data_IF_911964371749
#
_entry.id   IF_911964371749
#
_cell.length_a   1.000
_cell.length_b   1.000
_cell.length_c   1.000
_cell.angle_alpha   90.00
_cell.angle_beta   90.00
_cell.angle_gamma   90.00
#
_symmetry.space_group_name_H-M   'P 1'
#
loop_
_entity.id
_entity.type
_entity.pdbx_description
1 polymer ?
#
# COMPACT_ATOMS: atom_id res chain seq x y z
N UNK A 1 -1.69 -5.72 9.76
CA UNK A 1 -2.43 -5.29 8.50
C UNK A 1 -2.72 -6.69 7.69
N UNK A 2 -3.74 -6.99 6.93
CA UNK A 2 -4.10 -7.99 5.86
C UNK A 2 -3.42 -7.80 4.50
N UNK A 3 -3.14 -8.48 3.79
CA UNK A 3 -2.43 -7.51 2.19
C UNK A 3 -1.49 -6.63 2.27
N UNK A 4 -0.65 -7.05 3.58
CA UNK A 4 0.33 -5.85 3.64
C UNK A 4 1.57 -6.52 2.80
N UNK A 5 2.54 -6.38 1.98
CA UNK A 5 3.68 -6.80 1.34
C UNK A 5 4.95 -5.82 1.18
N UNK A 6 5.95 -6.55 1.11
CA UNK A 6 7.46 -5.96 1.34
C UNK A 6 8.16 -6.43 -0.03
N UNK A 7 8.10 -5.02 -0.95
CA UNK A 7 9.35 -5.75 -2.19
C UNK A 7 10.39 -5.13 -2.10
N UNK A 8 11.13 -6.45 -1.71
CA UNK A 8 12.86 -6.19 -1.22
C UNK A 8 13.85 -5.91 -2.73
N UNK A 9 13.49 -5.91 -3.71
CA UNK A 9 14.22 -4.94 -4.90
C UNK A 9 13.88 -3.80 -4.96
N UNK A 10 13.00 -3.04 -4.76
CA UNK A 10 12.76 -1.62 -4.95
C UNK A 10 12.53 -0.67 -3.34
N UNK A 11 12.45 -2.03 -2.16
CA UNK A 11 12.43 -1.14 -0.74
C UNK A 11 11.46 -0.26 -0.53
N UNK A 12 10.44 -1.34 -1.24
CA UNK A 12 9.04 -0.27 -1.37
C UNK A 12 7.93 -1.70 -0.38
N UNK A 13 7.49 -1.04 0.68
CA UNK A 13 6.48 -1.48 1.79
C UNK A 13 5.14 -1.04 1.42
N UNK A 14 4.37 -1.77 0.50
CA UNK A 14 3.13 -1.43 0.21
C UNK A 14 1.59 -2.26 0.74
N UNK A 15 0.68 -1.78 0.99
CA UNK A 15 -0.20 -2.31 1.31
C UNK A 15 -1.93 -1.94 0.46
N UNK A 16 -2.23 -3.07 -0.06
CA UNK A 16 -3.74 -3.36 -0.70
C UNK A 16 -4.98 -2.92 0.49
N UNK A 17 -5.08 -1.85 0.18
CA UNK A 17 -6.77 -1.60 1.44
C UNK A 17 -8.02 -1.92 1.37
N UNK A 18 -8.03 -2.17 -0.15
CA UNK A 18 -9.24 -2.32 -1.16
C UNK A 18 -9.83 -1.58 -1.52
N UNK A 19 -11.20 -1.14 -1.77
CA UNK A 19 -12.14 0.13 -1.94
C UNK A 19 -11.71 1.08 -0.97
N UNK A 20 -11.52 2.29 -1.70
CA UNK A 20 -12.02 3.38 -0.61
C UNK A 20 -12.22 4.59 -1.42
N UNK A 21 -12.95 4.45 -2.23
CA UNK A 21 -13.36 5.55 -3.35
C UNK A 21 -15.58 5.30 -3.03
N UNK A 22 -15.98 4.79 -2.15
CA UNK A 22 -17.28 4.41 -2.45
C UNK A 22 -18.09 5.31 -1.53
N UNK A 23 -17.47 6.49 -1.33
CA UNK A 23 -18.42 7.41 -0.18
C UNK A 23 -18.81 8.25 -1.17
N UNK A 24 -20.27 8.86 -1.22
CA UNK A 24 -20.95 10.00 -1.60
C UNK A 24 -20.42 11.59 -1.26
N UNK A 25 -19.27 11.43 -0.29
CA UNK A 25 -19.07 12.59 0.84
C UNK A 25 -17.49 12.72 0.46
N UNK A 26 -17.22 13.47 -0.53
CA UNK A 26 -15.40 13.68 -0.25
C UNK A 26 -14.86 14.09 0.46
N UNK A 27 -15.23 14.50 1.87
CA UNK A 27 -14.55 14.40 2.81
C UNK A 27 -14.08 13.50 3.64
N UNK A 28 -15.05 12.02 3.40
CA UNK A 28 -14.91 10.72 3.93
C UNK A 28 -14.12 10.17 3.28
N UNK A 29 -14.03 10.51 1.84
CA UNK A 29 -12.95 9.39 0.98
C UNK A 29 -11.76 10.26 2.06
N UNK A 30 -11.19 11.88 1.39
CA UNK A 30 -10.16 12.17 2.42
C UNK A 30 -9.72 12.01 3.43
N UNK A 31 -10.69 11.59 4.54
CA UNK A 31 -10.11 11.19 6.30
C UNK A 31 -9.91 9.62 5.83
N UNK A 32 -10.83 8.71 5.15
CA UNK A 32 -10.16 7.48 4.82
C UNK A 32 -8.67 7.36 4.53
N UNK A 33 -8.44 8.16 3.57
CA UNK A 33 -7.33 8.28 2.48
C UNK A 33 -6.16 8.76 3.56
N UNK A 34 -6.25 9.85 4.25
CA UNK A 34 -5.42 10.53 5.21
C UNK A 34 -5.13 8.96 6.68
N UNK A 35 -6.45 8.74 7.02
CA UNK A 35 -6.01 7.52 7.63
C UNK A 35 -5.60 6.28 7.35
N UNK A 36 -5.46 5.96 6.36
CA UNK A 36 -4.39 4.92 5.78
C UNK A 36 -3.13 5.16 5.28
N UNK A 37 -3.01 6.93 4.89
CA UNK A 37 -1.27 6.51 4.64
C UNK A 37 -1.13 7.26 6.16
N UNK A 38 -1.42 7.45 7.33
CA UNK A 38 -1.01 7.50 8.97
C UNK A 38 -0.55 6.43 9.49
N UNK A 39 -1.66 4.89 8.76
CA UNK A 39 -1.36 3.57 9.46
C UNK A 39 -0.02 3.58 8.84
N UNK A 40 0.38 3.58 7.41
CA UNK A 40 1.39 3.14 6.82
C UNK A 40 2.71 3.56 7.36
N UNK A 41 2.81 4.81 7.50
CA UNK A 41 3.74 5.66 8.06
C UNK A 41 4.32 5.05 9.17
N UNK A 42 3.21 5.39 9.91
CA UNK A 42 3.40 4.43 11.99
C UNK A 42 4.34 3.48 11.74
N UNK A 43 3.89 2.28 10.87
CA UNK A 43 4.88 1.22 11.13
C UNK A 43 5.78 1.24 10.55
N UNK A 44 6.62 2.47 9.49
CA UNK A 44 7.61 2.29 9.13
C UNK A 44 8.59 3.85 9.70
N UNK A 45 8.11 4.36 11.37
CA UNK A 45 8.36 5.19 11.44
C UNK A 45 8.89 6.78 10.75
N UNK A 46 7.69 6.93 9.87
CA UNK A 46 7.62 7.61 8.41
C UNK A 46 6.85 8.82 8.73
N UNK A 47 6.98 9.92 7.38
CA UNK A 47 6.42 10.80 7.91
C UNK A 47 5.11 10.20 7.22
N UNK A 48 3.79 10.83 7.31
CA UNK A 48 2.77 10.70 6.18
C UNK A 48 2.92 10.98 5.36
N UNK A 49 3.48 11.88 4.51
CA UNK A 49 3.96 13.10 3.17
C UNK A 49 4.38 12.65 2.58
N UNK A 50 5.59 11.05 2.91
CA UNK A 50 6.09 10.44 2.32
C UNK A 50 5.24 9.25 1.64
N UNK A 51 4.15 8.85 2.20
CA UNK A 51 2.94 7.90 1.63
C UNK A 51 2.74 7.77 0.48
N UNK A 52 2.81 7.71 -0.58
CA UNK A 52 2.28 7.36 -1.88
C UNK A 52 0.89 6.48 -1.88
N UNK A 53 -0.24 7.02 -2.90
CA UNK A 53 -0.94 5.87 -3.11
C UNK A 53 -1.63 5.70 -4.41
N UNK A 54 -2.16 4.65 -5.32
CA UNK A 54 -2.66 4.54 -6.11
C UNK A 54 -3.80 3.84 -6.74
N UNK A 55 -4.29 3.32 -7.63
CA UNK A 55 -5.52 2.90 -8.38
C UNK A 55 -5.40 1.25 -8.73
N UNK A 56 -5.42 0.65 -8.27
CA UNK A 56 -5.51 -1.06 -9.65
C UNK A 56 -6.27 -0.78 -10.46
N UNK A 57 -5.44 -0.85 -12.26
CA UNK A 57 -6.60 -0.91 -13.02
C UNK A 57 -6.20 -2.35 -13.32
N UNK A 58 -5.46 -2.90 -13.35
CA UNK A 58 -4.91 -4.30 -13.95
C UNK A 58 -4.93 -5.52 -13.84
N UNK A 59 -5.16 -5.68 -13.01
CA UNK A 59 -4.93 -7.17 -11.86
C UNK A 59 -6.39 -7.79 -11.41
N UNK A 60 -6.45 -9.07 -11.91
CA UNK A 60 -7.62 -10.29 -12.23
C UNK A 60 -8.40 -10.02 -10.38
N UNK A 61 -7.21 -9.74 -9.43
CA UNK A 61 -7.39 -10.09 -8.18
C UNK A 61 -7.70 -8.64 -7.18
N UNK A 62 -7.01 -7.35 -7.67
CA UNK A 62 -7.30 -6.20 -6.86
C UNK A 62 -7.73 -4.72 -7.52
N UNK A 63 -8.76 -5.46 -8.66
CA UNK A 63 -9.19 -4.40 -9.39
C UNK A 63 -9.70 -3.43 -8.77
N UNK A 64 -9.79 -2.65 -9.12
CA UNK A 64 -10.09 -1.26 -8.61
C UNK A 64 -9.78 -0.83 -7.04
N UNK A 65 -8.55 -1.79 -6.53
CA UNK A 65 -8.49 -1.82 -5.13
C UNK A 65 -7.61 -0.23 -4.54
N UNK A 66 -6.71 0.18 -3.83
CA UNK A 66 -6.42 1.22 -3.84
C UNK A 66 -5.34 0.92 -3.19
N UNK A 67 -4.13 0.97 -3.24
CA UNK A 67 -2.47 0.71 -2.75
C UNK A 67 -2.15 2.21 -1.69
N UNK A 68 -1.76 1.85 -0.82
CA UNK A 68 -0.34 2.75 -0.17
C UNK A 68 0.70 2.29 0.02
N UNK A 69 1.64 3.05 -0.62
CA UNK A 69 2.77 2.82 -0.83
C UNK A 69 3.80 3.37 -0.13
N UNK A 70 5.23 3.29 0.34
CA UNK A 70 6.45 4.20 0.83
C UNK A 70 7.75 2.90 0.60
N UNK A 71 8.55 4.07 -0.14
CA UNK A 71 9.69 3.80 -0.09
C UNK A 71 10.64 3.48 1.33
N UNK A 72 10.80 2.58 1.71
CA UNK A 72 12.02 2.29 3.12
C UNK A 72 12.68 1.24 2.99
N UNK A 73 13.85 1.56 3.64
CA UNK A 73 15.02 0.58 4.13
C UNK A 73 14.88 -0.09 5.43
N UNK A 74 13.78 -0.15 5.80
CA UNK A 74 13.34 -0.75 6.84
C UNK A 74 12.52 -2.24 6.56
N UNK A 75 13.17 -3.30 6.52
CA UNK A 75 12.26 -4.57 6.70
C UNK A 75 11.19 -5.00 7.52
N UNK A 76 9.49 -4.26 6.81
CA UNK A 76 8.79 -4.89 8.21
C UNK A 76 8.00 -5.54 8.53
N UNK A 77 9.29 -7.22 8.58
CA UNK A 77 8.84 -8.29 8.95
C UNK A 77 8.17 -8.53 10.34
N UNK A 78 8.18 -7.79 11.52
CA UNK A 78 7.98 -7.99 12.57
C UNK A 78 6.32 -7.70 12.71
N UNK A 79 5.42 -6.54 11.63
CA UNK A 79 4.39 -6.69 11.16
C UNK A 79 3.72 -7.64 10.44
N UNK A 80 4.04 -9.00 10.32
CA UNK A 80 3.90 -9.81 9.04
C UNK A 80 3.45 -9.44 7.76
N UNK A 81 3.99 -8.51 6.90
CA UNK A 81 4.26 -8.02 5.85
C UNK A 81 4.90 -9.10 5.57
N UNK A 82 3.88 -9.84 4.09
CA UNK A 82 4.44 -10.43 3.25
C UNK A 82 5.75 -10.55 1.97
N UNK A 83 6.85 -11.01 1.86
CA UNK A 83 7.81 -10.39 1.10
C UNK A 83 7.48 -11.39 -0.26
N UNK A 84 7.29 -10.11 -1.37
CA UNK A 84 6.95 -10.64 -2.72
C UNK A 84 8.33 -11.12 -3.35
N UNK A 85 8.30 -12.27 -4.25
CA UNK A 85 9.75 -12.55 -4.97
C UNK A 85 10.90 -11.53 -5.51
N UNK A 86 11.56 -11.72 -5.25
CA UNK A 86 12.90 -10.45 -5.57
C UNK A 86 13.13 -10.49 -7.10
N UNK A 87 12.42 -10.70 -8.04
CA UNK A 87 12.56 -10.76 -9.48
C UNK A 87 11.38 -10.27 -9.55
N UNK A 88 10.56 -9.93 -8.58
CA UNK A 88 9.15 -9.48 -8.84
C UNK A 88 9.55 -7.61 -7.98
N UNK A 89 8.20 -6.68 -9.06
CA UNK A 89 8.05 -5.41 -8.32
C UNK A 89 6.79 -5.07 -7.87
N UNK A 90 6.66 -4.20 -7.19
CA UNK A 90 5.24 -3.93 -6.36
C UNK A 90 4.42 -3.51 -8.14
N UNK A 91 4.46 -3.07 -8.91
CA UNK A 91 3.92 -2.51 -10.38
C UNK A 91 3.69 -3.99 -10.72
N UNK A 92 4.48 -4.76 -11.02
CA UNK A 92 4.14 -6.16 -11.79
C UNK A 92 3.24 -7.06 -10.62
N UNK A 93 3.85 -7.25 -9.49
CA UNK A 93 2.78 -8.08 -8.55
C UNK A 93 1.15 -7.53 -8.29
N UNK A 94 1.20 -6.16 -8.43
CA UNK A 94 -0.19 -5.72 -8.63
C UNK A 94 -0.87 -5.64 -10.16
N UNK A 95 -0.06 -6.10 -11.34
CA UNK A 95 -0.88 -6.26 -12.01
C UNK A 95 -0.82 -8.06 -13.14
N UNK A 96 -0.58 -8.78 -12.26
CA UNK A 96 -0.70 -9.83 -12.23
C UNK A 96 -2.00 -10.44 -11.27
#
# INVERSE_FOLDING_TARGET
MKNLFYSLSEKILFWVVGYTDNSPYVKEIVDMLNSNAKKLAELVSADEKDVCTVVIEKSRRYKNMRVFYIKTLIIPLREGAWTIPEDTTMHKYLSD
#
